data_IF_773972377519
#
_entry.id   IF_773972377519
#
_cell.length_a   1.000
_cell.length_b   1.000
_cell.length_c   1.000
_cell.angle_alpha   90.00
_cell.angle_beta   90.00
_cell.angle_gamma   90.00
#
_symmetry.space_group_name_H-M   'P 1'
#
loop_
_entity.id
_entity.type
_entity.pdbx_description
1 polymer ?
#
# COMPACT_ATOMS: atom_id res chain seq x y z
N UNK A 1 17.26 6.21 22.76
CA UNK A 1 17.92 5.11 21.73
C UNK A 1 18.23 6.19 20.69
N UNK A 2 19.40 5.79 19.92
CA UNK A 2 19.54 6.31 18.70
C UNK A 2 18.90 6.35 17.25
N UNK A 3 18.74 7.72 17.34
CA UNK A 3 17.67 7.21 15.69
C UNK A 3 18.53 7.44 14.05
N UNK A 4 18.61 6.77 13.62
CA UNK A 4 19.26 6.79 12.17
C UNK A 4 18.49 8.14 11.63
N UNK A 5 19.01 9.03 10.67
CA UNK A 5 18.92 10.31 9.70
C UNK A 5 17.62 9.15 8.56
N UNK A 6 16.38 10.43 8.72
CA UNK A 6 15.42 9.79 7.47
C UNK A 6 15.76 10.20 6.45
N UNK A 7 17.14 10.82 6.15
CA UNK A 7 17.84 10.56 4.56
C UNK A 7 19.01 9.89 4.33
N UNK A 8 19.34 9.06 5.06
CA UNK A 8 20.44 8.09 5.04
C UNK A 8 20.19 7.23 6.07
N UNK A 9 19.89 5.94 6.34
CA UNK A 9 20.16 4.93 7.27
C UNK A 9 21.00 4.73 7.66
N UNK A 10 22.79 4.82 6.95
CA UNK A 10 23.88 4.34 7.22
C UNK A 10 24.10 5.63 8.79
N UNK A 11 23.38 6.64 8.53
CA UNK A 11 23.77 8.03 9.37
C UNK A 11 23.14 7.97 10.91
N UNK A 12 23.03 8.17 11.63
CA UNK A 12 23.07 8.67 13.12
C UNK A 12 22.61 9.61 12.67
N UNK A 13 21.18 10.30 13.69
CA UNK A 13 20.94 11.65 13.42
C UNK A 13 21.27 12.43 14.35
N UNK A 14 22.33 13.50 13.89
CA UNK A 14 23.08 14.66 14.35
C UNK A 14 22.14 15.91 14.92
N UNK A 15 20.61 16.05 14.76
CA UNK A 15 19.75 16.92 15.16
C UNK A 15 20.39 18.03 13.96
N UNK A 16 20.46 18.13 12.59
CA UNK A 16 20.37 19.01 11.71
C UNK A 16 19.46 20.04 10.83
N UNK A 17 18.50 19.46 11.74
CA UNK A 17 17.07 19.72 11.24
C UNK A 17 16.68 20.34 9.79
N UNK A 18 18.09 19.58 8.35
CA UNK A 18 17.35 19.64 7.27
C UNK A 18 15.93 19.23 6.95
N UNK A 19 15.69 18.21 7.53
CA UNK A 19 14.61 16.65 7.30
C UNK A 19 13.41 17.82 7.81
N UNK A 20 13.65 19.00 8.61
CA UNK A 20 11.93 20.04 8.95
C UNK A 20 12.19 21.01 7.76
N UNK A 21 12.85 21.33 6.52
CA UNK A 21 12.90 21.94 5.55
C UNK A 21 12.45 21.74 4.65
N UNK A 22 11.39 22.66 3.58
CA UNK A 22 10.63 22.56 2.72
C UNK A 22 11.73 22.28 1.31
N UNK A 23 11.37 21.07 0.53
CA UNK A 23 12.30 20.89 -0.44
C UNK A 23 12.45 21.90 -1.50
N UNK A 24 11.44 22.69 -1.63
CA UNK A 24 11.14 23.78 -2.94
C UNK A 24 11.72 24.33 -1.98
N UNK A 25 11.85 24.89 -0.92
CA UNK A 25 12.36 26.58 -0.60
C UNK A 25 13.04 26.36 1.29
N UNK A 26 13.81 26.28 1.17
CA UNK A 26 15.00 25.87 1.82
C UNK A 26 15.17 27.08 3.39
N UNK A 27 14.12 27.84 3.30
CA UNK A 27 14.36 29.12 3.48
C UNK A 27 12.87 28.76 4.39
N UNK A 28 12.47 28.39 4.41
CA UNK A 28 10.47 27.72 4.59
C UNK A 28 10.27 26.55 5.44
N UNK A 29 10.39 26.15 7.06
CA UNK A 29 9.83 25.00 7.28
C UNK A 29 8.73 24.54 6.58
N UNK A 30 9.24 23.07 6.57
CA UNK A 30 8.11 22.06 5.80
C UNK A 30 6.69 22.02 6.51
N UNK A 31 5.65 21.70 5.97
CA UNK A 31 4.40 21.97 6.70
C UNK A 31 3.32 20.56 5.99
N UNK A 32 4.07 20.21 5.35
CA UNK A 32 3.85 18.38 4.64
C UNK A 32 2.44 19.06 3.49
N UNK A 33 2.94 20.20 2.93
CA UNK A 33 1.70 20.80 2.14
C UNK A 33 1.83 19.84 0.74
N UNK A 34 2.89 18.44 0.23
CA UNK A 34 2.55 18.11 -0.71
C UNK A 34 3.27 18.69 -2.06
N UNK A 35 3.43 19.91 -2.00
CA UNK A 35 3.81 20.70 -3.21
C UNK A 35 5.26 19.69 -3.88
N UNK A 36 6.20 19.47 -3.53
CA UNK A 36 7.43 18.89 -3.16
C UNK A 36 7.29 17.40 -4.68
N UNK A 37 6.13 17.15 -3.93
CA UNK A 37 5.43 15.86 -4.56
C UNK A 37 4.81 15.97 -5.60
N UNK A 38 4.62 17.17 -6.36
CA UNK A 38 3.53 17.47 -7.03
C UNK A 38 2.14 17.11 -7.78
N UNK A 39 1.36 16.69 -6.18
CA UNK A 39 0.28 15.67 -5.98
C UNK A 39 -0.73 16.84 -6.40
N UNK A 40 -0.14 18.07 -6.37
CA UNK A 40 -1.81 19.62 -6.42
C UNK A 40 -1.69 19.32 -8.30
N UNK A 41 -1.60 18.45 -9.00
CA UNK A 41 -1.83 18.16 -10.37
C UNK A 41 -1.72 17.21 -11.23
N UNK A 42 -1.97 16.36 -10.89
CA UNK A 42 -1.86 15.15 -11.55
C UNK A 42 -0.89 14.49 -12.24
N UNK A 43 -0.21 13.80 -11.46
CA UNK A 43 0.15 12.45 -12.12
C UNK A 43 1.06 11.21 -10.36
N UNK A 44 -0.34 10.80 -9.81
CA UNK A 44 -0.09 9.75 -9.23
C UNK A 44 -0.29 8.95 -10.34
N UNK A 45 1.35 8.38 -10.45
CA UNK A 45 1.68 7.13 -11.45
C UNK A 45 0.13 5.93 -11.69
N UNK A 46 -0.72 6.85 -12.32
CA UNK A 46 -2.03 5.74 -12.77
C UNK A 46 -2.35 4.99 -13.97
N UNK A 47 -2.02 4.32 -13.73
CA UNK A 47 -1.95 3.18 -14.86
C UNK A 47 -3.65 3.00 -15.29
N UNK A 48 -3.92 3.79 -16.55
CA UNK A 48 -4.80 4.04 -17.25
C UNK A 48 -5.40 2.47 -17.33
N UNK A 49 -6.54 2.25 -16.94
CA UNK A 49 -7.26 0.96 -17.18
C UNK A 49 -8.43 0.92 -18.16
N UNK A 50 -7.90 0.68 -19.95
CA UNK A 50 -8.71 0.94 -20.84
C UNK A 50 -9.79 -0.37 -20.69
N UNK A 51 -9.32 -1.34 -20.33
CA UNK A 51 -10.62 -2.68 -19.97
C UNK A 51 -10.31 -3.58 -19.21
N UNK A 52 -11.33 -4.36 -18.63
CA UNK A 52 -11.27 -5.21 -18.11
C UNK A 52 -11.35 -6.66 -18.24
N UNK A 53 -10.77 -7.90 -18.81
CA UNK A 53 -11.79 -9.08 -19.44
C UNK A 53 -11.67 -10.02 -18.38
N UNK A 54 -12.99 -10.79 -17.88
CA UNK A 54 -13.18 -11.70 -17.20
C UNK A 54 -13.09 -12.83 -18.17
N UNK A 55 -12.74 -13.76 -17.54
CA UNK A 55 -12.01 -15.21 -18.31
C UNK A 55 -13.09 -16.11 -18.55
N UNK A 56 -14.05 -15.56 -19.57
CA UNK A 56 -14.56 -16.39 -20.04
C UNK A 56 -14.58 -17.42 -20.98
N UNK A 57 -14.62 -18.91 -20.95
CA UNK A 57 -13.84 -19.46 -21.59
C UNK A 57 -13.72 -19.84 -23.28
N UNK A 58 -14.50 -18.41 -23.75
CA UNK A 58 -15.53 -18.15 -24.96
C UNK A 58 -14.95 -17.11 -25.29
N UNK A 59 -13.75 -17.43 -26.84
CA UNK A 59 -13.10 -16.72 -27.52
C UNK A 59 -11.49 -15.81 -26.86
N UNK A 60 -10.48 -16.52 -26.87
CA UNK A 60 -9.25 -16.01 -26.90
C UNK A 60 -9.19 -15.60 -28.05
N UNK A 61 -9.50 -14.03 -27.84
CA UNK A 61 -8.62 -13.23 -28.81
C UNK A 61 -7.69 -13.12 -28.43
N UNK A 62 -6.45 -13.26 -29.27
CA UNK A 62 -5.21 -12.79 -29.20
C UNK A 62 -4.55 -11.40 -29.24
N UNK A 63 -4.58 -10.67 -28.83
CA UNK A 63 -4.89 -8.97 -27.65
C UNK A 63 -2.82 -9.12 -28.36
N UNK A 64 -2.47 -8.41 -29.78
CA UNK A 64 -1.09 -7.91 -29.33
C UNK A 64 -1.22 -6.86 -29.04
N UNK A 65 -0.10 -6.89 -27.45
CA UNK A 65 -0.25 -5.38 -26.76
C UNK A 65 1.43 -5.10 -27.29
N UNK A 66 1.37 -3.90 -28.14
CA UNK A 66 2.64 -3.74 -28.13
C UNK A 66 3.68 -2.94 -27.18
N UNK A 67 4.72 -3.59 -26.66
CA UNK A 67 4.91 -3.43 -24.85
C UNK A 67 5.67 -2.16 -25.19
N UNK A 68 6.36 -1.65 -26.39
CA UNK A 68 7.18 -0.92 -27.03
C UNK A 68 6.40 0.31 -26.79
N UNK A 69 5.52 0.94 -26.58
CA UNK A 69 4.64 1.63 -26.43
C UNK A 69 4.66 2.67 -24.75
N UNK A 70 5.04 1.43 -23.89
CA UNK A 70 5.22 2.13 -22.53
C UNK A 70 6.26 2.08 -22.25
N UNK A 71 7.62 2.22 -23.11
CA UNK A 71 9.11 2.14 -22.70
C UNK A 71 9.62 3.50 -21.89
N UNK A 72 8.72 4.24 -21.86
CA UNK A 72 9.11 5.94 -21.32
C UNK A 72 9.75 5.58 -19.72
N UNK A 73 10.05 3.85 -19.33
CA UNK A 73 10.70 3.78 -18.34
C UNK A 73 12.46 3.63 -18.60
N UNK A 74 12.28 4.78 -18.35
CA UNK A 74 14.41 4.91 -18.60
C UNK A 74 14.90 3.59 -17.40
N UNK A 75 15.26 2.56 -17.95
CA UNK A 75 15.65 0.95 -17.16
C UNK A 75 17.26 1.53 -17.19
N UNK A 76 17.32 2.89 -16.70
CA UNK A 76 19.25 2.39 -16.40
C UNK A 76 19.30 2.13 -14.95
N UNK A 77 19.17 0.54 -14.85
CA UNK A 77 19.70 0.24 -13.55
C UNK A 77 20.31 -1.43 -14.25
N UNK A 78 21.45 -1.37 -13.16
CA UNK A 78 22.46 -2.45 -13.53
C UNK A 78 21.89 -3.67 -13.04
N UNK A 79 21.99 -4.91 -13.73
CA UNK A 79 22.49 -6.55 -13.44
C UNK A 79 20.85 -6.99 -12.69
N UNK A 80 20.01 -7.16 -13.41
CA UNK A 80 19.18 -7.90 -12.91
C UNK A 80 19.54 -9.05 -13.78
N UNK A 81 20.54 -10.03 -12.52
CA UNK A 81 20.29 -11.51 -13.23
C UNK A 81 18.94 -12.57 -13.22
N UNK A 82 18.85 -13.12 -14.21
CA UNK A 82 17.39 -13.71 -14.80
C UNK A 82 17.04 -14.87 -13.47
N UNK A 83 16.34 -13.91 -12.43
CA UNK A 83 15.79 -15.10 -11.35
C UNK A 83 14.47 -15.92 -12.21
N UNK A 84 14.30 -16.63 -12.43
CA UNK A 84 13.30 -17.60 -12.74
C UNK A 84 12.35 -17.84 -11.76
N UNK A 85 11.43 -17.36 -11.33
CA UNK A 85 10.95 -17.63 -9.98
C UNK A 85 9.72 -18.83 -10.62
N UNK A 86 10.20 -20.24 -10.34
CA UNK A 86 9.15 -21.40 -10.89
C UNK A 86 8.21 -21.28 -9.55
N UNK A 87 6.88 -20.65 -9.99
CA UNK A 87 5.64 -20.46 -8.81
C UNK A 87 4.90 -21.71 -8.97
N UNK A 88 4.93 -22.99 -7.69
CA UNK A 88 4.56 -23.84 -7.94
C UNK A 88 2.92 -23.19 -7.57
N UNK A 89 1.89 -23.67 -8.62
CA UNK A 89 0.60 -23.31 -8.87
C UNK A 89 0.19 -24.48 -7.66
N UNK A 90 -0.27 -24.05 -6.14
CA UNK A 90 -1.17 -24.32 -4.98
C UNK A 90 -1.79 -24.06 -5.41
N UNK A 91 -3.19 -24.41 -6.11
CA UNK A 91 -4.10 -24.09 -6.58
C UNK A 91 -5.17 -24.31 -5.41
N UNK A 92 -5.12 -23.33 -4.30
CA UNK A 92 -6.37 -23.00 -3.92
C UNK A 92 -7.33 -22.15 -4.87
N UNK A 93 -8.22 -22.97 -4.88
CA UNK A 93 -9.39 -21.75 -5.96
C UNK A 93 -9.15 -20.39 -4.96
N UNK A 94 -9.01 -19.32 -5.67
CA UNK A 94 -9.46 -17.93 -5.18
C UNK A 94 -10.94 -17.97 -4.66
N UNK A 95 -10.83 -18.04 -3.43
CA UNK A 95 -12.16 -17.73 -3.63
C UNK A 95 -13.01 -16.00 -3.01
N UNK A 96 -13.84 -15.64 -3.96
CA UNK A 96 -14.47 -14.00 -3.23
C UNK A 96 -15.21 -14.15 -2.45
N UNK A 97 -14.75 -13.06 -0.72
CA UNK A 97 -15.82 -12.49 -0.01
C UNK A 97 -17.30 -12.31 -0.12
N UNK A 98 -17.51 -11.67 -1.33
CA UNK A 98 -18.57 -11.76 -1.67
C UNK A 98 -18.96 -12.34 -2.94
N UNK A 99 -18.67 -13.75 -3.08
CA UNK A 99 -19.24 -14.48 -3.58
C UNK A 99 -20.00 -16.04 -2.91
N UNK A 100 -20.30 -15.66 -1.58
CA UNK A 100 -20.71 -15.95 -0.87
C UNK A 100 -21.09 -15.33 0.42
N UNK A 101 -22.31 -15.31 0.40
CA UNK A 101 -22.75 -14.29 1.63
C UNK A 101 -22.56 -15.05 3.13
N UNK A 102 -22.35 -16.25 3.27
CA UNK A 102 -21.95 -17.13 4.63
C UNK A 102 -20.15 -16.56 5.07
N UNK A 103 -19.53 -16.07 3.43
CA UNK A 103 -17.80 -16.01 4.00
C UNK A 103 -18.26 -14.64 4.70
N UNK A 104 -18.87 -14.16 4.75
CA UNK A 104 -19.31 -12.46 5.47
C UNK A 104 -20.02 -13.23 6.59
N UNK A 105 -19.40 -12.24 8.11
CA UNK A 105 -19.47 -12.11 9.47
C UNK A 105 -19.32 -11.33 9.62
N UNK A 106 -20.71 -10.29 10.30
CA UNK A 106 -20.88 -9.38 11.15
C UNK A 106 -20.33 -9.02 12.46
N UNK A 107 -19.59 -7.54 13.11
CA UNK A 107 -18.63 -7.81 14.50
C UNK A 107 -19.92 -8.13 15.48
N UNK A 108 -21.21 -7.93 14.78
CA UNK A 108 -22.09 -8.09 16.09
C UNK A 108 -22.64 -9.85 16.28
N UNK A 109 -21.81 -10.83 15.34
CA UNK A 109 -22.48 -11.68 15.19
C UNK A 109 -21.44 -13.19 15.82
N UNK A 110 -20.49 -11.93 16.33
CA UNK A 110 -19.13 -12.44 17.00
C UNK A 110 -19.79 -12.11 18.31
N UNK A 111 -20.04 -12.93 19.41
CA UNK A 111 -20.62 -12.54 20.80
C UNK A 111 -19.52 -11.39 21.40
N UNK A 112 -18.03 -11.99 21.37
CA UNK A 112 -16.85 -11.52 21.90
C UNK A 112 -16.79 -10.30 21.48
N UNK A 113 -16.78 -9.42 20.24
CA UNK A 113 -16.83 -8.34 19.80
C UNK A 113 -18.22 -7.51 20.02
N UNK A 114 -19.06 -8.13 19.62
CA UNK A 114 -20.75 -6.98 20.22
C UNK A 114 -20.29 -6.81 22.10
N UNK A 115 -20.45 -8.12 23.01
CA UNK A 115 -20.16 -7.12 24.18
C UNK A 115 -19.13 -6.19 24.20
N UNK A 116 -17.85 -6.06 23.58
CA UNK A 116 -17.41 -5.02 23.32
C UNK A 116 -17.99 -3.65 23.08
N UNK A 117 -18.76 -3.67 22.19
CA UNK A 117 -19.43 -2.86 21.08
C UNK A 117 -20.86 -2.50 22.17
N UNK A 118 -21.35 -2.80 22.83
CA UNK A 118 -22.46 -3.09 23.80
C UNK A 118 -21.60 -1.71 24.66
N UNK A 119 -20.97 -2.71 25.21
CA UNK A 119 -20.40 -2.11 27.04
C UNK A 119 -19.52 -0.41 27.05
N UNK A 120 -19.35 -0.15 26.01
CA UNK A 120 -18.83 1.07 25.41
C UNK A 120 -17.36 1.11 26.11
N UNK A 121 -16.78 0.05 26.10
CA UNK A 121 -15.73 0.16 25.97
C UNK A 121 -14.36 0.34 25.01
N UNK A 122 -13.34 0.89 25.66
CA UNK A 122 -12.47 1.65 24.44
C UNK A 122 -11.73 0.24 23.77
N UNK A 123 -12.21 -0.03 22.70
CA UNK A 123 -11.76 -0.99 21.74
C UNK A 123 -10.56 -1.47 21.74
N UNK A 124 -9.63 -0.31 22.22
CA UNK A 124 -8.04 -0.81 22.27
C UNK A 124 -7.50 0.53 22.75
N UNK A 125 -6.34 0.41 22.40
CA UNK A 125 -5.38 1.86 22.08
C UNK A 125 -5.38 2.12 20.37
N UNK A 126 -5.67 3.66 20.78
CA UNK A 126 -5.95 3.75 18.81
C UNK A 126 -3.90 4.47 18.51
N UNK A 127 -3.27 3.57 17.43
CA UNK A 127 -2.32 3.88 17.46
C UNK A 127 -2.09 5.47 16.10
N UNK A 128 -2.79 4.93 15.33
CA UNK A 128 -3.26 5.85 14.28
C UNK A 128 -4.58 5.66 13.43
N UNK A 129 -4.96 6.91 12.65
CA UNK A 129 -6.29 7.63 12.76
C UNK A 129 -6.74 5.93 11.51
N UNK A 130 -7.67 4.84 12.40
CA UNK A 130 -8.76 3.92 11.88
C UNK A 130 -7.92 2.71 12.71
N UNK A 131 -6.66 2.60 13.03
CA UNK A 131 -6.03 1.45 13.39
C UNK A 131 -5.83 1.58 15.21
N UNK A 132 -6.68 0.42 15.67
CA UNK A 132 -7.04 0.15 17.16
C UNK A 132 -5.70 -1.24 17.49
N UNK A 133 -5.20 -1.36 18.40
CA UNK A 133 -5.01 -2.21 18.98
C UNK A 133 -5.26 -2.75 19.96
N UNK A 134 -5.20 -3.62 20.13
CA UNK A 134 -6.06 -4.55 21.71
C UNK A 134 -4.47 -5.65 22.33
N UNK A 135 -4.45 -5.44 23.26
CA UNK A 135 -3.46 -6.39 24.35
C UNK A 135 -4.07 -7.19 24.98
N UNK A 136 -4.01 -8.43 24.54
CA UNK A 136 -4.52 -9.41 25.19
C UNK A 136 -3.91 -9.43 26.35
N UNK A 137 -4.06 -9.53 27.63
CA UNK A 137 -3.72 -9.21 28.96
C UNK A 137 -3.57 -10.91 28.96
N UNK A 138 -2.63 -11.62 29.32
CA UNK A 138 -2.38 -12.64 29.51
C UNK A 138 -2.63 -13.81 30.40
#
# INVERSE_FOLDING_TARGET
>A
MSKNCIFNENKLCNDCKECELCELDRKKICNNCGKCLELEGYDIRAIKIDEVFENKEDEKEKINIDIEEFSDFDLEDDNLENDSYDLKEESTEYVDVFDNEENLSYIDDVEELKELLDEGKELGDEVCPGLITYKRNK
#
